data_IF_317333162082
#
_entry.id   IF_317333162082
#
_cell.length_a   1.000
_cell.length_b   1.000
_cell.length_c   1.000
_cell.angle_alpha   90.00
_cell.angle_beta   90.00
_cell.angle_gamma   90.00
#
_symmetry.space_group_name_H-M   'P 1'
#
loop_
_entity.id
_entity.type
_entity.pdbx_description
1 polymer ?
#
# COMPACT_ATOMS: atom_id res chain seq x y z
N UNK A 1 -6.81 5.06 17.70
CA UNK A 1 -8.19 3.96 18.05
C UNK A 1 -7.98 3.27 16.55
N UNK A 2 -6.93 2.81 15.94
CA UNK A 2 -6.86 2.09 14.18
C UNK A 2 -8.04 0.98 14.58
N UNK A 3 -9.25 1.13 14.63
CA UNK A 3 -9.99 -0.04 14.18
C UNK A 3 -9.99 -0.42 12.78
N UNK A 4 -9.89 -1.98 12.31
CA UNK A 4 -9.96 -2.27 11.33
C UNK A 4 -10.62 -3.99 11.58
N UNK A 5 -11.91 -3.77 10.98
CA UNK A 5 -12.73 -4.56 11.14
C UNK A 5 -13.59 -5.43 9.62
N UNK A 6 -13.93 -6.66 9.65
CA UNK A 6 -14.84 -7.20 9.12
C UNK A 6 -14.07 -8.54 8.51
N UNK A 7 -14.79 -9.66 8.53
CA UNK A 7 -15.48 -10.44 9.32
C UNK A 7 -15.58 -11.79 8.40
N UNK A 8 -16.40 -13.25 9.40
CA UNK A 8 -16.66 -14.48 9.13
C UNK A 8 -16.38 -15.39 8.18
N UNK A 9 -15.82 -16.57 8.74
CA UNK A 9 -16.11 -17.73 7.82
C UNK A 9 -15.36 -19.02 8.02
N UNK A 10 -15.53 -19.82 8.87
CA UNK A 10 -14.47 -21.52 9.12
C UNK A 10 -12.75 -20.92 9.48
N UNK A 11 -12.19 -21.53 10.30
CA UNK A 11 -11.19 -21.47 10.52
C UNK A 11 -10.71 -20.01 11.85
N UNK A 12 -11.20 -19.92 12.80
CA UNK A 12 -11.01 -18.88 13.62
C UNK A 12 -9.46 -19.82 14.33
N UNK A 13 -8.60 -19.28 14.30
CA UNK A 13 -7.52 -20.02 14.68
C UNK A 13 -7.72 -19.18 15.52
N UNK A 14 -6.94 -18.98 17.04
CA UNK A 14 -6.88 -18.46 18.55
C UNK A 14 -6.20 -17.14 18.05
N UNK A 15 -6.22 -16.04 17.44
CA UNK A 15 -5.29 -14.48 17.15
C UNK A 15 -5.47 -14.15 18.44
N UNK A 16 -4.52 -13.91 19.43
CA UNK A 16 -4.57 -12.75 20.46
C UNK A 16 -4.12 -11.40 19.39
N UNK A 17 -4.87 -10.55 19.91
CA UNK A 17 -4.25 -9.41 19.75
C UNK A 17 -4.01 -8.88 20.67
N UNK A 18 -2.38 -8.59 20.31
CA UNK A 18 -1.63 -8.17 21.80
C UNK A 18 -1.43 -6.22 21.12
N UNK A 19 -1.90 -5.90 21.87
CA UNK A 19 -1.66 -4.25 21.50
C UNK A 19 0.35 -3.95 21.80
N UNK A 20 1.01 -3.80 20.22
CA UNK A 20 2.45 -3.58 20.28
C UNK A 20 2.23 -1.94 20.59
N UNK A 21 2.41 -2.15 22.15
CA UNK A 21 2.63 -0.64 22.61
C UNK A 21 4.14 -0.01 22.12
N UNK A 22 5.09 -0.58 21.19
CA UNK A 22 6.39 -0.69 21.48
C UNK A 22 5.94 0.39 19.07
N UNK A 23 5.11 -0.27 18.78
CA UNK A 23 4.66 0.89 17.58
C UNK A 23 3.50 1.22 17.70
N UNK A 24 2.38 1.63 18.03
CA UNK A 24 1.02 1.99 18.42
C UNK A 24 1.61 3.53 18.67
N UNK A 25 1.17 4.72 17.80
CA UNK A 25 1.07 6.07 18.35
C UNK A 25 -0.48 6.51 18.66
N UNK A 26 -0.43 7.71 19.17
CA UNK A 26 -1.64 8.61 19.01
C UNK A 26 -2.30 9.12 17.58
N UNK A 27 -1.13 8.98 16.75
CA UNK A 27 -0.95 9.54 15.04
C UNK A 27 -1.77 8.31 14.73
N UNK A 28 -2.58 8.78 13.08
CA UNK A 28 -2.89 7.46 12.61
C UNK A 28 -1.52 6.67 11.87
N UNK A 29 -1.52 5.33 12.08
CA UNK A 29 -0.61 4.25 11.68
C UNK A 29 -1.57 3.14 10.77
N UNK A 30 -1.19 3.28 9.44
CA UNK A 30 -1.99 2.17 9.10
C UNK A 30 -1.32 1.38 7.38
N UNK A 31 -1.36 0.29 7.06
CA UNK A 31 -0.44 -0.41 6.00
C UNK A 31 0.77 -1.11 6.23
N UNK A 32 0.65 -1.78 7.44
CA UNK A 32 1.93 -2.58 7.93
C UNK A 32 2.42 -3.57 7.11
N UNK A 33 3.71 -3.78 6.65
CA UNK A 33 4.35 -4.78 6.08
C UNK A 33 5.66 -5.20 6.40
N UNK A 34 5.44 -6.27 6.34
CA UNK A 34 6.74 -7.04 6.85
C UNK A 34 8.16 -6.64 6.26
N UNK A 35 9.23 -6.39 7.03
CA UNK A 35 10.63 -6.10 6.09
C UNK A 35 11.91 -6.36 7.45
N UNK A 36 12.40 -6.97 6.59
CA UNK A 36 13.57 -6.95 7.70
C UNK A 36 13.42 -8.17 9.07
N UNK A 37 13.80 -7.65 10.28
CA UNK A 37 13.31 -7.71 11.43
C UNK A 37 11.95 -6.66 12.04
N UNK A 38 11.40 -6.14 11.18
CA UNK A 38 10.77 -5.16 11.52
C UNK A 38 9.52 -4.88 10.28
N UNK A 39 9.02 -3.94 10.66
CA UNK A 39 7.89 -3.31 9.70
C UNK A 39 7.99 -2.55 9.24
N UNK A 40 7.51 -2.24 7.78
CA UNK A 40 7.25 -0.57 7.17
C UNK A 40 5.97 -0.55 7.65
N UNK A 41 5.19 0.52 7.22
CA UNK A 41 4.43 1.65 7.72
C UNK A 41 3.73 2.88 7.07
N UNK A 42 2.82 3.22 6.80
CA UNK A 42 2.18 4.50 6.93
C UNK A 42 1.52 5.13 8.21
N UNK A 43 2.24 6.52 8.24
CA UNK A 43 1.80 7.30 9.37
C UNK A 43 2.01 8.93 9.46
N UNK A 44 1.16 9.41 10.65
CA UNK A 44 0.88 11.15 10.39
C UNK A 44 1.65 11.46 11.56
N UNK A 45 2.86 9.91 11.70
CA UNK A 45 3.78 10.54 13.33
C UNK A 45 4.77 12.00 12.89
N UNK A 46 5.11 12.58 13.75
CA UNK A 46 6.03 13.79 13.83
C UNK A 46 6.79 13.19 12.57
N UNK A 47 7.06 14.53 11.83
CA UNK A 47 8.16 14.38 10.61
C UNK A 47 8.81 15.33 10.48
N UNK A 48 10.49 14.92 9.91
CA UNK A 48 11.45 15.85 9.84
C UNK A 48 11.05 17.09 9.11
N UNK A 49 10.23 17.30 8.00
CA UNK A 49 9.61 18.42 7.42
C UNK A 49 9.09 19.17 8.29
N UNK A 50 8.22 19.05 9.82
CA UNK A 50 7.68 19.98 10.16
C UNK A 50 6.54 20.54 9.73
N UNK A 51 5.37 19.48 8.41
CA UNK A 51 4.85 20.54 7.41
C UNK A 51 3.53 19.86 7.42
N UNK A 52 2.60 20.41 7.80
CA UNK A 52 1.40 19.98 7.73
C UNK A 52 0.28 19.94 6.53
N UNK A 53 -0.73 19.02 6.24
CA UNK A 53 -1.75 19.26 5.04
C UNK A 53 -2.30 20.34 5.63
N UNK A 54 -2.67 21.60 5.19
CA UNK A 54 -3.35 22.76 5.31
C UNK A 54 -4.79 22.13 5.15
N UNK A 55 -5.51 21.65 4.52
CA UNK A 55 -6.64 20.69 4.62
C UNK A 55 -7.03 19.94 5.50
N UNK A 56 -6.43 19.23 6.04
CA UNK A 56 -6.55 17.68 7.33
C UNK A 56 -5.87 18.58 8.73
N UNK A 57 -5.04 19.86 8.72
CA UNK A 57 -4.40 20.29 9.86
C UNK A 57 -3.56 19.36 10.70
N UNK A 58 -3.44 18.29 10.10
CA UNK A 58 -2.66 17.45 10.34
C UNK A 58 -1.04 16.98 9.18
N UNK A 59 -0.58 16.06 10.04
CA UNK A 59 1.22 15.89 8.87
C UNK A 59 0.97 15.25 7.97
N UNK A 60 1.53 15.71 7.26
CA UNK A 60 1.39 14.44 5.84
C UNK A 60 1.84 13.01 6.30
N UNK A 61 0.97 12.03 5.57
CA UNK A 61 1.62 10.64 5.83
C UNK A 61 2.75 10.61 5.03
N UNK A 62 3.38 9.91 5.84
CA UNK A 62 4.71 9.53 5.15
C UNK A 62 5.37 7.69 5.64
N UNK A 63 5.95 7.11 4.72
CA UNK A 63 6.51 5.88 5.43
C UNK A 63 7.65 5.75 6.26
N UNK A 64 7.46 4.86 6.91
CA UNK A 64 8.08 4.40 8.69
C UNK A 64 8.99 3.35 8.28
N UNK A 65 9.57 2.98 8.87
CA UNK A 65 10.24 1.64 9.56
C UNK A 65 10.35 1.60 11.08
N UNK A 66 9.77 0.66 11.61
CA UNK A 66 9.83 0.30 12.92
C UNK A 66 10.81 -1.18 12.95
N UNK A 67 12.00 -1.20 14.04
CA UNK A 67 12.55 -1.94 14.32
C UNK A 67 12.09 -3.07 15.67
N UNK A 68 11.00 -3.93 15.34
CA UNK A 68 10.54 -4.69 16.45
C UNK A 68 11.09 -4.68 17.71
N UNK A 69 12.23 -5.14 17.52
CA UNK A 69 12.88 -5.48 18.56
C UNK A 69 13.54 -4.36 19.36
N UNK A 70 14.17 -3.45 18.81
CA UNK A 70 14.54 -2.08 20.14
C UNK A 70 13.45 -1.20 19.73
N UNK A 71 12.28 -1.54 18.89
CA UNK A 71 10.75 -0.52 19.25
C UNK A 71 11.30 0.70 18.42
N UNK A 72 12.57 1.30 17.94
CA UNK A 72 13.20 2.14 17.45
C UNK A 72 12.27 2.70 15.68
N UNK A 73 11.46 3.74 15.64
CA UNK A 73 10.46 3.98 14.85
C UNK A 73 11.35 5.43 14.11
N UNK A 74 11.73 5.08 12.30
CA UNK A 74 12.53 6.17 11.91
C UNK A 74 11.48 6.48 10.62
N UNK A 75 11.54 7.61 10.19
CA UNK A 75 10.94 7.77 8.63
C UNK A 75 12.02 6.83 7.83
N UNK A 76 11.25 6.34 6.52
CA UNK A 76 12.59 5.76 5.45
C UNK A 76 13.63 7.11 5.13
N UNK A 77 14.80 6.19 5.27
CA UNK A 77 15.86 7.00 5.07
C UNK A 77 15.88 7.35 3.13
N UNK A 78 15.95 8.56 2.61
CA UNK A 78 16.60 8.68 1.62
C UNK A 78 15.28 9.55 1.02
N UNK A 79 15.16 9.74 -0.65
CA UNK A 79 14.27 10.50 -1.64
C UNK A 79 13.04 9.40 -0.97
N UNK A 80 12.52 9.53 0.26
CA UNK A 80 10.78 8.71 -0.01
C UNK A 80 9.70 9.51 0.56
N UNK A 81 10.54 10.64 1.02
CA UNK A 81 9.40 11.21 1.98
C UNK A 81 9.28 12.85 1.83
N UNK A 82 7.79 13.65 1.35
CA UNK A 82 7.95 15.21 1.20
C UNK A 82 7.11 15.85 1.79
N UNK A 83 6.65 16.76 0.62
CA UNK A 83 5.40 17.48 1.17
C UNK A 83 4.49 17.51 0.35
N UNK A 84 3.92 15.66 0.58
CA UNK A 84 2.83 14.94 -0.17
C UNK A 84 2.42 14.24 0.99
N UNK A 85 1.25 13.63 0.60
CA UNK A 85 0.90 12.16 1.07
C UNK A 85 1.24 11.41 0.83
N UNK A 86 2.31 9.76 1.24
CA UNK A 86 3.06 9.34 0.85
C UNK A 86 2.25 8.13 1.82
N UNK A 87 2.05 6.96 1.10
CA UNK A 87 1.44 6.00 1.72
C UNK A 87 1.03 4.82 1.25
N UNK A 88 0.37 3.89 1.80
CA UNK A 88 0.08 2.60 1.13
C UNK A 88 0.89 1.55 0.44
N UNK A 89 2.01 1.19 0.78
CA UNK A 89 2.97 0.34 0.05
C UNK A 89 2.72 -1.04 0.08
N UNK A 90 3.61 -1.45 -1.05
CA UNK A 90 3.58 -3.13 -1.21
C UNK A 90 5.68 -3.24 -1.40
N UNK A 91 5.93 -4.43 -0.66
CA UNK A 91 7.18 -4.78 -1.19
C UNK A 91 7.73 -5.72 -1.53
N UNK A 92 8.31 -5.64 -2.83
CA UNK A 92 8.87 -6.61 -3.69
C UNK A 92 9.93 -7.97 -2.88
N UNK A 93 10.51 -9.18 -3.08
CA UNK A 93 11.00 -9.89 -2.88
C UNK A 93 12.83 -8.92 -2.80
N UNK A 94 12.79 -8.19 -4.44
CA UNK A 94 14.35 -7.94 -4.71
C UNK A 94 14.35 -6.43 -3.74
N UNK A 95 13.78 -5.89 -3.11
CA UNK A 95 13.84 -4.29 -2.16
C UNK A 95 13.26 -3.46 -3.07
N UNK A 96 12.34 -3.92 -3.92
CA UNK A 96 11.66 -2.44 -4.75
C UNK A 96 10.32 -2.40 -3.52
N UNK A 97 10.19 -0.99 -3.82
CA UNK A 97 9.01 -0.75 -2.68
C UNK A 97 8.35 0.16 -3.89
N UNK A 98 6.66 -0.13 -3.75
CA UNK A 98 5.48 0.50 -4.51
C UNK A 98 5.22 1.21 -3.42
N UNK A 99 4.44 2.47 -4.24
CA UNK A 99 3.82 3.11 -2.97
C UNK A 99 2.53 4.24 -3.81
N UNK A 100 1.67 4.63 -2.94
CA UNK A 100 0.57 5.27 -3.33
C UNK A 100 1.56 7.12 -2.90
N UNK A 101 1.43 8.15 -3.83
CA UNK A 101 1.69 9.24 -3.73
C UNK A 101 0.60 10.40 -4.01
N UNK A 102 -0.07 11.35 -3.46
CA UNK A 102 -0.81 12.54 -3.75
C UNK A 102 -0.06 13.40 -4.24
N UNK A 103 -0.45 13.89 -5.82
CA UNK A 103 0.27 14.61 -6.78
C UNK A 103 -0.16 16.15 -6.38
N UNK A 104 0.52 17.02 -6.52
CA UNK A 104 -0.10 18.37 -6.83
C UNK A 104 -0.50 19.25 -7.69
N UNK A 105 -1.08 18.01 -8.79
CA UNK A 105 -1.15 18.81 -9.84
C UNK A 105 -2.66 18.35 -10.57
N UNK A 106 -4.00 18.96 -10.78
CA UNK A 106 -5.00 18.58 -11.00
C UNK A 106 -6.10 17.96 -10.00
N UNK A 107 -7.10 18.72 -10.40
CA UNK A 107 -8.22 17.54 -9.74
C UNK A 107 -8.70 16.76 -10.85
N UNK A 108 -8.70 15.45 -10.47
CA UNK A 108 -9.30 13.92 -11.45
C UNK A 108 -10.62 14.53 -12.06
N UNK A 109 -11.40 13.79 -12.98
CA UNK A 109 -12.55 14.24 -13.52
C UNK A 109 -13.73 14.00 -12.10
N UNK A 110 -13.63 13.47 -11.32
CA UNK A 110 -14.14 12.83 -9.93
C UNK A 110 -13.76 14.11 -8.98
N UNK A 111 -12.73 14.87 -8.79
CA UNK A 111 -12.35 15.63 -7.58
C UNK A 111 -11.63 14.71 -6.78
N UNK A 112 -10.99 14.09 -6.84
CA UNK A 112 -9.99 13.47 -6.35
C UNK A 112 -8.75 14.13 -6.48
N UNK A 113 -7.66 13.90 -5.65
CA UNK A 113 -6.29 14.63 -5.70
C UNK A 113 -5.56 13.79 -6.59
N UNK A 114 -4.94 13.66 -7.64
CA UNK A 114 -4.21 13.04 -8.59
C UNK A 114 -3.41 12.07 -7.99
N UNK A 115 -3.38 10.69 -7.49
CA UNK A 115 -2.81 9.64 -6.88
C UNK A 115 -1.93 9.34 -8.31
N UNK A 116 -1.11 8.73 -7.84
CA UNK A 116 0.24 7.65 -8.56
C UNK A 116 0.93 6.82 -7.77
N UNK A 117 1.52 5.97 -8.32
CA UNK A 117 2.10 5.03 -7.89
C UNK A 117 3.53 5.23 -8.10
N UNK A 118 4.18 5.37 -7.59
CA UNK A 118 5.75 4.97 -7.18
C UNK A 118 6.59 4.33 -7.00
N UNK A 119 7.67 3.92 -7.22
CA UNK A 119 8.53 3.01 -6.93
C UNK A 119 10.02 3.51 -6.46
N UNK A 120 10.32 2.67 -5.43
CA UNK A 120 11.57 2.81 -4.76
C UNK A 120 12.71 1.30 -4.90
N UNK A 121 13.95 2.24 -5.24
CA UNK A 121 14.76 1.17 -4.80
C UNK A 121 15.42 1.54 -3.73
N UNK A 122 16.33 0.07 -2.89
CA UNK A 122 16.86 0.21 -1.83
C UNK A 122 18.74 0.29 -2.51
N UNK A 123 19.09 1.18 -2.26
CA UNK A 123 20.79 1.28 -2.15
C UNK A 123 21.58 1.85 -1.45
N UNK A 124 22.80 0.89 -1.29
CA UNK A 124 23.57 1.36 -0.46
C UNK A 124 23.21 1.97 1.48
N UNK A 125 21.93 1.43 2.17
CA UNK A 125 21.06 1.88 3.31
C UNK A 125 20.34 3.13 3.13
N UNK A 126 20.15 3.43 1.79
CA UNK A 126 18.56 4.38 1.29
C UNK A 126 17.99 4.20 0.77
N UNK A 127 16.75 4.69 0.63
CA UNK A 127 15.33 4.37 -0.73
C UNK A 127 15.52 5.36 -1.31
N UNK A 128 15.53 5.17 -2.94
CA UNK A 128 15.93 6.07 -3.99
C UNK A 128 14.87 6.22 -4.79
N UNK A 129 14.03 7.12 -4.97
CA UNK A 129 12.53 7.17 -6.02
C UNK A 129 13.61 6.86 -7.29
N UNK A 130 12.88 5.88 -7.94
CA UNK A 130 13.03 5.18 -9.46
C UNK A 130 11.61 5.00 -10.36
N UNK A 131 11.06 6.34 -10.30
CA UNK A 131 9.89 7.10 -10.85
C UNK A 131 8.37 6.24 -10.79
N UNK A 132 7.55 6.69 -11.74
CA UNK A 132 6.49 6.32 -11.59
C UNK A 132 5.87 4.95 -12.35
N UNK A 133 5.12 4.04 -11.84
CA UNK A 133 4.88 3.14 -12.75
C UNK A 133 4.06 3.71 -14.23
N UNK A 134 4.64 2.77 -15.30
CA UNK A 134 4.16 3.10 -17.21
C UNK A 134 2.42 3.51 -17.08
N UNK A 135 1.48 2.79 -16.36
CA UNK A 135 0.24 3.36 -16.75
C UNK A 135 -0.54 4.19 -15.68
N UNK A 136 0.63 5.07 -14.76
CA UNK A 136 -0.02 6.22 -14.34
C UNK A 136 -0.42 7.22 -15.31
N UNK A 137 -1.41 8.40 -14.98
CA UNK A 137 -2.03 9.00 -15.75
C UNK A 137 -2.46 10.40 -15.00
N UNK A 138 -2.52 11.47 -15.44
CA UNK A 138 -3.18 12.33 -14.98
C UNK A 138 -4.84 12.51 -15.32
N UNK A 139 -4.79 11.86 -15.83
CA UNK A 139 -7.01 11.59 -16.16
C UNK A 139 -7.75 10.74 -15.19
N UNK A 140 -6.78 10.21 -14.58
CA UNK A 140 -7.17 9.16 -13.62
C UNK A 140 -6.38 8.76 -12.39
N UNK A 141 -6.46 8.58 -11.49
CA UNK A 141 -6.24 8.14 -10.05
C UNK A 141 -5.56 6.57 -10.33
N UNK A 142 -4.23 6.15 -9.85
CA UNK A 142 -3.88 5.02 -9.31
C UNK A 142 -3.51 4.91 -8.01
N UNK A 143 -3.85 3.96 -7.11
CA UNK A 143 -3.39 3.87 -5.94
C UNK A 143 -3.45 2.58 -5.55
N UNK A 144 -2.82 2.07 -4.30
CA UNK A 144 -3.28 1.16 -3.40
C UNK A 144 -2.31 -0.45 -3.94
N UNK A 145 -1.18 0.17 -4.16
CA UNK A 145 -0.64 -1.21 -5.07
C UNK A 145 -0.13 -2.20 -3.95
N UNK A 146 -0.71 -3.30 -4.74
CA UNK A 146 -0.20 -4.89 -3.94
C UNK A 146 0.17 -5.62 -4.98
N UNK A 147 1.20 -6.42 -4.45
CA UNK A 147 2.39 -7.35 -5.39
C UNK A 147 1.92 -8.88 -5.29
N UNK A 148 1.37 -9.58 -6.11
CA UNK A 148 1.36 -10.87 -5.53
C UNK A 148 1.93 -11.09 -5.35
N UNK A 149 2.24 -12.54 -4.33
CA UNK A 149 3.27 -12.98 -3.61
C UNK A 149 4.74 -13.53 -4.42
N UNK A 150 4.31 -13.64 -5.22
CA UNK A 150 5.91 -14.04 -6.93
C UNK A 150 6.24 -12.54 -7.14
N UNK A 151 5.69 -11.50 -6.98
CA UNK A 151 5.58 -10.42 -7.44
C UNK A 151 5.96 -10.23 -9.31
N UNK A 152 5.00 -10.85 -9.66
CA UNK A 152 4.59 -10.99 -11.19
C UNK A 152 3.42 -10.24 -11.66
N UNK A 153 2.81 -9.99 -10.90
CA UNK A 153 1.83 -8.95 -10.71
C UNK A 153 1.56 -8.18 -9.52
N UNK A 154 1.28 -6.56 -10.31
CA UNK A 154 0.68 -5.39 -9.14
C UNK A 154 -0.76 -4.89 -9.41
N UNK A 155 -1.84 -5.44 -8.63
CA UNK A 155 -2.77 -4.73 -8.21
C UNK A 155 -2.99 -3.55 -7.95
N UNK A 156 -3.81 -2.78 -8.08
CA UNK A 156 -4.64 -1.69 -7.90
C UNK A 156 -5.43 -1.25 -7.94
N UNK A 157 -5.56 -0.07 -6.89
CA UNK A 157 -7.30 0.53 -7.04
C UNK A 157 -7.03 1.94 -8.33
N UNK A 158 -7.94 2.06 -9.68
CA UNK A 158 -8.30 3.35 -10.32
C UNK A 158 -9.61 3.37 -10.89
N UNK A 159 -9.33 4.75 -11.21
CA UNK A 159 -10.73 5.20 -11.51
C UNK A 159 -10.59 5.51 -13.65
N UNK A 160 -9.36 4.91 -13.86
CA UNK A 160 -9.19 4.70 -15.05
C UNK A 160 -10.44 4.07 -16.50
N UNK A 161 -10.44 5.10 -17.35
CA UNK A 161 -11.66 4.18 -18.37
C UNK A 161 -11.77 2.79 -18.81
N UNK A 162 -12.84 2.29 -18.86
CA UNK A 162 -13.27 1.09 -18.72
C UNK A 162 -13.37 0.47 -17.03
N UNK A 163 -13.38 1.26 -15.85
CA UNK A 163 -13.95 0.73 -14.74
C UNK A 163 -15.42 0.57 -14.74
N UNK A 164 -15.57 -0.21 -13.69
CA UNK A 164 -17.33 -0.31 -13.80
C UNK A 164 -18.03 0.43 -12.81
N UNK A 165 -17.05 0.96 -11.84
CA UNK A 165 -17.71 1.53 -10.55
C UNK A 165 -17.06 2.77 -10.53
N UNK A 166 -16.33 3.23 -9.53
CA UNK A 166 -15.78 4.37 -9.64
C UNK A 166 -13.83 4.04 -9.55
N UNK A 167 -13.28 3.39 -8.49
CA UNK A 167 -12.45 2.99 -7.86
C UNK A 167 -12.14 1.09 -7.88
N UNK A 168 -12.37 1.13 -9.06
CA UNK A 168 -12.09 -0.16 -9.35
C UNK A 168 -10.31 -1.14 -9.49
N UNK A 169 -10.79 -2.71 -8.73
CA UNK A 169 -9.32 -3.07 -8.58
C UNK A 169 -9.02 -3.73 -10.24
N UNK A 170 -7.61 -3.26 -10.68
CA UNK A 170 -7.20 -3.43 -11.80
C UNK A 170 -5.64 -4.43 -11.67
N UNK A 171 -5.33 -4.83 -12.75
CA UNK A 171 -3.98 -5.82 -12.73
C UNK A 171 -3.00 -5.43 -13.70
N UNK A 172 -1.71 -4.73 -13.55
CA UNK A 172 -0.43 -5.01 -14.54
C UNK A 172 0.18 -6.42 -14.34
N UNK A 173 0.73 -7.14 -15.00
CA UNK A 173 1.45 -7.94 -15.37
C UNK A 173 3.42 -7.95 -15.68
N UNK A 174 4.12 -7.95 -14.44
CA UNK A 174 5.20 -8.28 -15.37
C UNK A 174 5.67 -8.42 -16.58
N UNK A 175 6.33 -7.87 -17.07
CA UNK A 175 6.71 -8.59 -18.58
C UNK A 175 8.32 -9.03 -18.75
N UNK A 176 8.83 -9.89 -19.36
CA UNK A 176 10.03 -10.59 -19.65
C UNK A 176 11.06 -9.44 -19.14
N UNK A 177 11.13 -8.28 -19.57
CA UNK A 177 11.97 -7.03 -19.22
C UNK A 177 12.36 -6.27 -18.33
N UNK A 178 11.28 -6.89 -17.33
CA UNK A 178 11.32 -6.20 -16.07
C UNK A 178 9.94 -5.44 -15.84
N UNK A 179 9.43 -4.66 -17.24
CA UNK A 179 8.45 -3.61 -16.82
C UNK A 179 6.63 -4.25 -16.68
N UNK A 180 6.13 -3.19 -16.08
CA UNK A 180 4.84 -3.50 -15.78
C UNK A 180 4.17 -3.54 -17.43
N UNK A 181 3.48 -4.11 -17.65
CA UNK A 181 2.41 -4.05 -18.99
C UNK A 181 1.79 -3.58 -18.69
N UNK A 182 0.44 -3.43 -20.24
CA UNK A 182 -1.13 -2.98 -20.15
C UNK A 182 -1.94 -3.46 -18.63
N UNK A 183 -2.48 -2.64 -17.99
CA UNK A 183 -3.20 -3.21 -17.03
C UNK A 183 -4.48 -3.16 -16.98
N UNK A 184 -5.08 -4.16 -16.53
CA UNK A 184 -6.39 -5.21 -17.08
C UNK A 184 -7.61 -5.33 -15.89
N UNK A 185 -8.51 -4.51 -16.18
CA UNK A 185 -9.78 -4.62 -14.96
C UNK A 185 -10.01 -5.89 -14.68
N UNK A 186 -10.55 -6.21 -13.85
CA UNK A 186 -10.33 -7.59 -13.05
C UNK A 186 -12.10 -8.26 -13.13
N UNK A 187 -12.96 -7.19 -13.93
CA UNK A 187 -14.61 -7.07 -14.70
C UNK A 187 -15.42 -7.40 -13.07
N UNK A 188 -16.61 -7.50 -13.44
CA UNK A 188 -18.08 -7.78 -12.48
C UNK A 188 -17.29 -8.46 -11.33
N UNK A 189 -16.49 -9.63 -11.42
CA UNK A 189 -16.72 -10.98 -10.23
C UNK A 189 -15.84 -10.09 -9.14
N UNK A 190 -14.87 -9.14 -9.32
CA UNK A 190 -14.07 -8.64 -8.34
C UNK A 190 -14.53 -7.10 -8.35
N UNK A 191 -15.38 -6.35 -9.18
CA UNK A 191 -15.73 -5.06 -9.18
C UNK A 191 -17.17 -4.50 -9.20
N UNK A 192 -17.23 -4.05 -7.91
CA UNK A 192 -18.94 -3.58 -8.71
C UNK A 192 -19.21 -2.12 -8.55
N UNK A 193 -20.84 -1.10 -9.32
CA UNK A 193 -20.95 -0.06 -9.71
C UNK A 193 -20.57 0.41 -8.48
N UNK A 194 -20.95 0.55 -7.24
CA UNK A 194 -20.84 0.79 -5.49
C UNK A 194 -19.60 1.14 -5.27
N UNK A 195 -18.60 0.46 -5.80
CA UNK A 195 -16.78 0.18 -5.42
C UNK A 195 -16.17 1.58 -5.11
N UNK A 196 -16.10 2.40 -4.51
CA UNK A 196 -15.45 3.20 -3.97
C UNK A 196 -13.89 3.26 -3.24
N UNK A 197 -13.04 4.56 -3.45
CA UNK A 197 -11.55 4.47 -2.81
C UNK A 197 -11.42 3.48 -1.98
N UNK A 198 -12.30 3.54 -0.54
CA UNK A 198 -11.93 3.01 0.80
C UNK A 198 -12.38 1.60 -0.09
N UNK A 199 -13.36 1.31 -0.03
CA UNK A 199 -13.63 -0.09 -0.32
C UNK A 199 -12.86 -1.09 -0.80
N UNK A 200 -12.17 -0.27 -2.39
CA UNK A 200 -11.41 -1.37 -3.15
C UNK A 200 -9.91 -1.00 -2.19
N UNK A 201 -9.66 -0.02 -1.02
CA UNK A 201 -8.46 -0.36 -0.60
C UNK A 201 -8.79 -1.70 0.33
N UNK A 202 -9.92 -1.61 1.09
CA UNK A 202 -10.47 -2.56 2.31
C UNK A 202 -9.78 -4.19 1.24
N UNK A 203 -10.71 -3.97 0.32
CA UNK A 203 -10.73 -5.15 -0.62
C UNK A 203 -9.25 -5.87 -0.80
N UNK A 204 -8.33 -5.24 -1.30
CA UNK A 204 -7.37 -5.25 -1.95
C UNK A 204 -6.38 -6.11 -0.81
N UNK A 205 -6.35 -5.24 0.94
CA UNK A 205 -5.72 -5.72 1.96
C UNK A 205 -6.42 -6.60 1.85
N UNK A 206 -8.02 -7.20 2.19
CA UNK A 206 -8.12 -8.28 2.81
C UNK A 206 -8.02 -9.54 1.71
N UNK A 207 -7.63 -9.16 0.60
CA UNK A 207 -7.67 -10.61 -0.12
C UNK A 207 -6.13 -11.11 0.20
N UNK A 208 -5.38 -10.11 0.07
CA UNK A 208 -3.70 -10.37 0.01
C UNK A 208 -3.41 -10.61 1.77
N UNK A 209 -4.17 -10.54 2.50
CA UNK A 209 -3.79 -10.99 4.20
C UNK A 209 -4.17 -12.70 4.04
N UNK A 210 -5.10 -12.54 3.81
CA UNK A 210 -5.80 -14.25 4.04
C UNK A 210 -5.44 -15.04 2.41
N UNK A 211 -4.11 -14.42 1.64
CA UNK A 211 -3.29 -15.17 0.76
C UNK A 211 -1.88 -15.19 1.90
N UNK A 212 -1.25 -14.46 2.39
CA UNK A 212 -0.28 -14.18 2.90
C UNK A 212 -0.60 -15.86 4.28
N UNK A 213 -1.50 -15.63 5.06
CA UNK A 213 -2.43 -16.30 5.99
C UNK A 213 -2.17 -18.40 5.78
N UNK A 214 -2.91 -17.95 4.21
CA UNK A 214 -3.22 -18.97 3.59
C UNK A 214 -1.67 -19.69 3.10
N UNK A 215 -0.42 -18.98 3.01
CA UNK A 215 1.05 -19.46 2.41
C UNK A 215 1.69 -20.23 3.96
N UNK A 216 1.32 -19.01 5.16
CA UNK A 216 2.13 -19.44 6.05
C UNK A 216 1.54 -21.23 6.59
N UNK A 217 -0.21 -20.66 6.66
CA UNK A 217 -0.68 -22.10 7.65
C UNK A 217 -0.46 -23.47 6.35
N UNK A 218 0.19 -23.28 4.85
CA UNK A 218 0.44 -24.65 3.97
C UNK A 218 1.96 -24.77 4.44
N UNK A 219 2.22 -24.25 4.69
CA UNK A 219 4.19 -24.32 5.52
C UNK A 219 3.96 -24.73 6.56
N UNK A 220 2.65 -24.99 7.61
CA UNK A 220 2.85 -25.90 8.80
C UNK A 220 2.42 -27.63 8.28
N UNK A 221 1.55 -27.14 7.11
CA UNK A 221 0.91 -28.59 6.90
C UNK A 221 1.85 -29.49 6.00
N UNK A 222 3.06 -28.58 5.59
CA UNK A 222 4.30 -29.70 4.72
C UNK A 222 5.26 -30.21 5.55
N UNK A 223 4.66 -30.66 6.29
CA UNK A 223 5.46 -32.32 6.99
C UNK A 223 4.54 -33.28 6.90
N UNK A 224 4.38 -34.37 5.94
CA UNK A 224 4.42 -35.88 5.97
C UNK A 224 4.03 -35.73 4.67
#
# INVERSE_FOLDING_TARGET
>A
MCLSLSFTGLFAQNYQLKNLDIVNSEYLDFSPIRYKQGILFTSTRDNSCKCKDKRTDDNYTNLYYCDINSGKVTELIGDVNGRHHDGVATLSNNNSLYFTRTTKIGKSRMGVKDLKIYKLKYDNGEWLNDGEVPFNSKEYSTAHPTLSPDGQKLYFSSNRPGSIGGMDIWMSTKEKNGNWGAPVNLGANVNSKEMRFFLSFQKIMNYFSLLTDMKEAKSWISTR
#
